data_IF_757273498841
#
_entry.id   IF_757273498841
#
_cell.length_a   1.000
_cell.length_b   1.000
_cell.length_c   1.000
_cell.angle_alpha   90.00
_cell.angle_beta   90.00
_cell.angle_gamma   90.00
#
_symmetry.space_group_name_H-M   'P 1'
#
loop_
_entity.id
_entity.type
_entity.pdbx_description
1 polymer ?
#
# COMPACT_ATOMS: atom_id res chain seq x y z
N UNK A 1 -6.61 5.95 6.88
CA UNK A 1 -6.58 4.47 8.01
C UNK A 1 -6.58 3.80 6.56
N UNK A 2 -6.02 2.65 6.85
CA UNK A 2 -5.38 1.45 5.82
C UNK A 2 -5.81 0.24 6.79
N UNK A 3 -6.31 -0.43 5.78
CA UNK A 3 -6.59 -2.27 5.99
C UNK A 3 -5.39 -2.88 5.80
N UNK A 4 -5.25 -3.67 6.40
CA UNK A 4 -3.09 -4.44 5.91
C UNK A 4 -3.83 -6.02 5.79
N UNK A 5 -3.97 -6.59 4.91
CA UNK A 5 -4.39 -7.88 5.15
C UNK A 5 -2.88 -9.09 4.03
N UNK A 6 -3.29 -10.60 4.54
CA UNK A 6 -2.61 -11.00 3.38
C UNK A 6 -3.28 -11.30 2.11
N UNK A 7 -2.40 -11.37 0.73
CA UNK A 7 -3.37 -11.73 -0.25
C UNK A 7 -4.04 -13.17 -0.72
N UNK A 8 -3.29 -13.63 -0.19
CA UNK A 8 -3.56 -15.80 0.41
C UNK A 8 -3.05 -15.75 1.26
N UNK A 9 -3.60 -17.26 1.41
CA UNK A 9 -3.55 -17.91 2.86
C UNK A 9 -2.53 -18.98 2.58
N UNK A 10 -1.30 -18.21 2.93
CA UNK A 10 -0.01 -18.86 2.64
C UNK A 10 1.51 -18.57 3.44
N UNK A 11 2.51 -19.18 4.12
CA UNK A 11 3.60 -18.37 4.29
C UNK A 11 4.24 -17.72 3.59
N UNK A 12 4.05 -17.44 2.59
CA UNK A 12 5.44 -16.95 1.58
C UNK A 12 3.88 -15.86 0.47
N UNK A 13 2.71 -15.36 1.08
CA UNK A 13 1.81 -14.69 0.68
C UNK A 13 2.28 -13.11 0.80
N UNK A 14 2.35 -12.30 -0.35
CA UNK A 14 2.54 -10.49 -0.30
C UNK A 14 1.33 -10.00 0.42
N UNK A 15 1.69 -9.05 1.00
CA UNK A 15 0.65 -8.01 1.78
C UNK A 15 0.11 -7.12 1.18
N UNK A 16 -0.84 -6.79 1.34
CA UNK A 16 -1.56 -5.58 1.10
C UNK A 16 -2.05 -4.82 1.96
N UNK A 17 -1.72 -3.25 1.31
CA UNK A 17 -2.27 -1.99 2.24
C UNK A 17 -3.55 -1.45 1.62
N UNK A 18 -4.31 -1.48 1.94
CA UNK A 18 -5.70 -0.61 1.17
C UNK A 18 -6.15 0.55 1.92
N UNK A 19 -6.25 1.26 1.11
CA UNK A 19 -6.82 2.60 1.78
C UNK A 19 -8.39 2.35 1.79
N UNK A 20 -9.06 3.17 2.77
CA UNK A 20 -10.39 2.41 3.41
C UNK A 20 -11.18 3.74 2.73
N UNK A 21 -12.43 3.54 1.61
CA UNK A 21 -13.59 4.37 0.82
C UNK A 21 -13.81 5.44 2.05
N UNK A 22 -14.02 6.81 1.70
CA UNK A 22 -14.99 8.06 2.42
C UNK A 22 -16.33 7.28 3.00
N UNK A 23 -16.94 6.60 2.02
CA UNK A 23 -18.41 6.11 2.10
C UNK A 23 -18.70 4.63 1.50
N UNK A 24 -19.48 3.79 2.05
CA UNK A 24 -19.77 2.65 1.20
C UNK A 24 -20.09 2.82 -0.38
N UNK A 25 -19.33 1.85 -0.60
CA UNK A 25 -19.64 2.05 -2.50
C UNK A 25 -19.10 3.25 -3.02
N UNK A 26 -17.93 3.73 -2.11
CA UNK A 26 -17.31 4.97 -2.89
C UNK A 26 -15.86 4.45 -3.52
N UNK A 27 -15.74 5.46 -4.48
CA UNK A 27 -14.29 5.14 -4.92
C UNK A 27 -13.42 6.31 -4.71
N UNK A 28 -14.01 7.29 -3.88
CA UNK A 28 -12.89 7.59 -3.02
C UNK A 28 -12.95 7.24 -2.00
N UNK A 29 -11.31 7.77 -1.57
CA UNK A 29 -10.62 7.27 -0.35
C UNK A 29 -10.10 8.36 1.00
N UNK A 30 -10.29 7.68 1.62
CA UNK A 30 -10.51 8.47 2.94
C UNK A 30 -9.09 9.18 2.82
N UNK A 31 -8.18 8.71 2.40
CA UNK A 31 -6.33 8.59 2.46
C UNK A 31 -5.77 7.88 1.61
N UNK A 32 -5.67 8.22 0.32
CA UNK A 32 -5.33 7.39 -0.81
C UNK A 32 -3.66 7.17 -0.36
N UNK A 33 -3.06 6.08 -0.61
CA UNK A 33 -1.52 6.10 -0.91
C UNK A 33 -0.97 7.43 -1.54
N UNK A 34 0.05 8.14 -0.91
CA UNK A 34 0.81 8.90 -1.44
C UNK A 34 1.10 9.62 -2.97
N UNK A 35 0.72 10.74 -3.38
CA UNK A 35 1.02 10.88 -4.93
C UNK A 35 2.23 10.27 -4.92
N UNK A 36 3.47 10.61 -4.62
CA UNK A 36 4.67 10.16 -5.43
C UNK A 36 4.99 8.50 -5.52
N UNK A 37 4.13 7.73 -4.43
CA UNK A 37 3.89 5.84 -5.14
C UNK A 37 2.97 5.64 -6.14
N UNK A 38 2.18 6.37 -6.58
CA UNK A 38 1.15 5.76 -7.10
C UNK A 38 1.23 5.57 -8.80
N UNK A 39 1.47 4.19 -8.96
CA UNK A 39 2.07 3.64 -10.49
C UNK A 39 2.84 3.04 -10.42
N UNK A 40 3.87 3.46 -9.34
CA UNK A 40 5.10 2.65 -9.00
C UNK A 40 4.92 1.39 -8.87
N UNK A 41 6.12 1.15 -8.96
CA UNK A 41 6.30 -1.06 -8.88
C UNK A 41 7.68 -0.93 -8.20
N UNK A 42 7.67 -2.21 -7.71
CA UNK A 42 9.16 -3.02 -7.23
C UNK A 42 10.14 -1.86 -6.65
N UNK A 43 11.00 -1.81 -7.40
CA UNK A 43 12.40 -1.45 -7.01
C UNK A 43 12.26 0.38 -7.03
N UNK A 44 11.56 0.57 -8.04
CA UNK A 44 11.37 2.51 -8.22
C UNK A 44 10.63 2.12 -7.04
N UNK A 45 9.33 1.87 -6.85
CA UNK A 45 8.54 2.47 -5.42
C UNK A 45 9.51 1.74 -4.07
N UNK A 46 10.00 0.81 -3.85
CA UNK A 46 11.45 0.86 -2.84
C UNK A 46 11.77 2.24 -3.01
N UNK A 47 12.65 2.63 -3.94
CA UNK A 47 13.42 3.76 -3.71
C UNK A 47 12.58 5.10 -3.48
N UNK A 48 11.31 5.16 -3.99
CA UNK A 48 10.58 6.25 -3.51
C UNK A 48 10.25 6.25 -2.21
N UNK A 49 9.35 5.21 -1.63
CA UNK A 49 8.81 5.01 -0.72
C UNK A 49 10.02 5.28 0.86
N UNK A 50 10.91 4.55 0.10
CA UNK A 50 12.37 4.71 1.53
C UNK A 50 11.69 3.15 2.33
N UNK A 51 11.01 2.30 1.76
CA UNK A 51 10.33 0.74 2.52
C UNK A 51 11.11 -0.04 1.23
N UNK A 52 11.61 -1.59 1.71
CA UNK A 52 11.88 -2.63 0.68
C UNK A 52 10.84 -3.35 0.33
N UNK A 53 11.22 -4.10 -0.63
CA UNK A 53 9.98 -5.08 -0.88
C UNK A 53 9.39 -4.64 -1.23
N UNK A 54 8.09 -3.64 -1.91
CA UNK A 54 7.48 -2.94 -2.14
C UNK A 54 7.20 -3.71 -3.76
N UNK A 55 5.96 -3.75 -3.77
CA UNK A 55 5.45 -4.73 -4.87
C UNK A 55 4.82 -4.02 -6.17
N UNK A 56 3.69 -2.95 -5.37
CA UNK A 56 3.31 -1.62 -6.51
C UNK A 56 1.96 -0.54 -5.37
N UNK A 57 1.95 0.06 -5.96
CA UNK A 57 1.33 1.10 -5.76
C UNK A 57 0.18 1.36 -7.16
N UNK A 58 -1.45 1.59 -6.66
CA UNK A 58 -2.07 1.44 -7.71
C UNK A 58 -2.51 2.87 -8.14
N UNK A 59 -2.06 3.22 -9.35
CA UNK A 59 -2.15 4.96 -9.87
C UNK A 59 -3.08 5.71 -9.35
N UNK A 60 -4.75 5.03 -8.53
CA UNK A 60 -5.34 6.26 -7.62
C UNK A 60 -5.20 6.08 -6.08
N UNK A 61 -4.43 5.57 -6.26
CA UNK A 61 -3.62 5.13 -4.51
C UNK A 61 -4.15 4.46 -3.46
N UNK A 62 -5.87 3.83 -3.81
CA UNK A 62 -6.30 3.01 -3.42
C UNK A 62 -6.33 1.68 -2.56
N UNK A 63 -4.90 1.17 -3.34
CA UNK A 63 -4.37 0.00 -3.00
C UNK A 63 -2.75 -0.25 -3.57
N UNK A 64 -2.10 -0.56 -2.45
CA UNK A 64 -1.00 -1.03 -2.37
C UNK A 64 -0.57 -2.56 -2.20
N UNK A 65 0.84 -2.87 -1.98
CA UNK A 65 1.55 -3.89 -1.47
C UNK A 65 2.94 -4.02 -1.21
N UNK A 66 3.18 -5.01 -0.03
CA UNK A 66 4.47 -5.47 -0.06
C UNK A 66 4.84 -6.80 -0.37
N UNK A 67 6.22 -7.49 -0.55
CA UNK A 67 6.22 -9.16 0.22
C UNK A 67 6.14 -9.12 1.97
N UNK A 68 6.62 -8.68 2.47
CA UNK A 68 6.84 -9.12 4.25
C UNK A 68 5.39 -8.05 4.71
N UNK A 69 5.33 -8.69 5.96
CA UNK A 69 4.50 -7.98 7.07
C UNK A 69 4.82 -6.77 7.40
N UNK A 70 6.50 -6.47 7.79
CA UNK A 70 7.14 -5.51 8.57
C UNK A 70 7.09 -4.09 7.14
N UNK A 71 7.33 -4.92 5.84
CA UNK A 71 6.99 -3.13 4.65
C UNK A 71 6.18 -3.01 4.77
N UNK A 72 4.59 -3.82 4.81
CA UNK A 72 3.66 -3.07 4.76
C UNK A 72 3.16 -2.00 5.61
N UNK A 73 3.47 -2.63 7.16
CA UNK A 73 3.48 -1.72 8.35
C UNK A 73 4.02 -0.67 7.81
N UNK A 74 5.12 -0.11 7.69
CA UNK A 74 6.16 0.58 7.34
C UNK A 74 5.69 1.40 5.97
N UNK A 75 5.17 0.71 5.20
CA UNK A 75 4.54 1.67 4.36
C UNK A 75 3.10 2.46 4.63
N UNK A 76 2.22 1.80 5.53
CA UNK A 76 1.21 2.12 6.49
C UNK A 76 1.42 3.67 7.08
N UNK A 77 2.63 3.17 7.99
CA UNK A 77 2.78 4.34 8.84
C UNK A 77 3.29 5.86 7.95
N UNK A 78 4.81 5.51 6.97
CA UNK A 78 5.02 6.66 6.04
C UNK A 78 3.61 7.15 5.23
N UNK A 79 3.09 6.25 4.27
CA UNK A 79 1.77 6.47 3.79
C UNK A 79 0.53 7.57 5.33
N UNK A 80 0.89 7.18 6.33
CA UNK A 80 0.08 8.04 7.30
C UNK A 80 0.47 9.58 7.64
N UNK A 81 1.91 9.02 7.77
CA UNK A 81 2.60 11.00 7.70
C UNK A 81 2.82 11.74 6.58
N UNK A 82 2.40 10.97 5.39
CA UNK A 82 2.32 12.17 3.94
C UNK A 82 1.27 12.75 4.03
#
# INVERSE_FOLDING_TARGET
MYVLYRERDHAQAKWRIQAVPDAPGSFASRKPLPEAWRGLRDAELDAVAGVPGCVFAHASGFIGGNATWDGVKLMADKALAA
#
